data_IF_888993569513
#
_entry.id   IF_888993569513
#
_cell.length_a   1.000
_cell.length_b   1.000
_cell.length_c   1.000
_cell.angle_alpha   90.00
_cell.angle_beta   90.00
_cell.angle_gamma   90.00
#
_symmetry.space_group_name_H-M   'P 1'
#
loop_
_entity.id
_entity.type
_entity.pdbx_description
1 polymer ?
#
# COMPACT_ATOMS: atom_id res chain seq x y z
N UNK A 1 29.36 -5.32 -14.68
CA UNK A 1 29.15 -4.83 -13.06
C UNK A 1 27.40 -5.11 -12.88
N UNK A 2 27.38 -5.46 -11.92
CA UNK A 2 26.25 -5.69 -11.41
C UNK A 2 25.58 -4.33 -11.08
N UNK A 3 24.24 -4.04 -11.76
CA UNK A 3 23.85 -2.52 -11.76
C UNK A 3 23.33 -2.57 -10.33
N UNK A 4 23.22 -3.35 -9.21
CA UNK A 4 22.77 -2.98 -7.82
C UNK A 4 23.89 -2.19 -7.26
N UNK A 5 23.77 -1.46 -6.27
CA UNK A 5 24.69 -0.96 -5.74
C UNK A 5 23.80 -0.64 -4.34
N UNK A 6 24.67 -0.02 -3.40
CA UNK A 6 23.94 -0.42 -1.57
C UNK A 6 23.37 0.46 -1.83
N UNK A 7 22.86 1.08 -2.57
CA UNK A 7 21.22 1.60 -1.91
C UNK A 7 20.19 1.08 -2.05
N UNK A 8 20.58 0.09 -2.81
CA UNK A 8 19.42 -0.70 -3.54
C UNK A 8 19.27 -1.99 -2.24
N UNK A 9 20.28 -2.57 -1.62
CA UNK A 9 20.57 -3.67 -0.52
C UNK A 9 19.52 -2.59 0.46
N UNK A 10 20.02 -1.87 0.99
CA UNK A 10 19.32 -0.68 2.20
C UNK A 10 17.92 -0.40 1.64
N UNK A 11 17.62 -0.18 0.54
CA UNK A 11 15.97 -0.17 0.16
C UNK A 11 15.22 -1.36 0.47
N UNK A 12 15.92 -2.13 -0.41
CA UNK A 12 15.33 -3.85 -0.08
C UNK A 12 15.31 -4.02 1.41
N UNK A 13 16.20 -3.59 2.17
CA UNK A 13 16.17 -3.82 3.99
C UNK A 13 15.38 -2.76 4.95
N UNK A 14 14.81 -1.69 4.18
CA UNK A 14 14.51 -1.21 4.98
C UNK A 14 12.58 -1.41 4.26
N UNK A 15 12.34 -2.48 3.08
CA UNK A 15 11.04 -2.70 2.95
C UNK A 15 10.18 -3.64 3.58
N UNK A 16 11.87 -4.57 3.84
CA UNK A 16 11.87 -5.93 4.83
C UNK A 16 11.22 -5.63 5.72
N UNK A 17 12.10 -4.92 6.68
CA UNK A 17 11.95 -4.22 7.93
C UNK A 17 10.03 -3.15 7.82
N UNK A 18 9.87 -2.88 7.25
CA UNK A 18 8.69 -1.93 7.29
C UNK A 18 7.62 -3.12 7.37
N UNK A 19 7.42 -4.22 6.23
CA UNK A 19 6.91 -5.30 5.82
C UNK A 19 6.67 -6.27 7.49
N UNK A 20 7.77 -6.15 7.99
CA UNK A 20 7.97 -7.12 8.84
C UNK A 20 7.54 -6.45 10.46
N UNK A 21 7.35 -5.47 10.80
CA UNK A 21 7.10 -3.86 11.91
C UNK A 21 5.64 -3.92 11.11
N UNK A 22 5.34 -3.62 10.12
CA UNK A 22 3.66 -3.11 9.46
C UNK A 22 2.88 -4.31 9.95
N UNK A 23 2.85 -5.61 9.25
CA UNK A 23 2.40 -6.37 8.82
C UNK A 23 1.93 -7.30 10.15
N UNK A 24 3.29 -7.39 10.97
CA UNK A 24 3.35 -8.28 12.44
C UNK A 24 2.79 -7.42 13.35
N UNK A 25 2.45 -6.16 13.07
CA UNK A 25 1.86 -5.21 14.34
C UNK A 25 0.63 -5.90 14.02
N UNK A 26 0.16 -5.59 12.57
CA UNK A 26 -0.92 -6.03 12.52
C UNK A 26 -1.53 -7.20 12.50
N UNK A 27 -0.87 -8.25 12.38
CA UNK A 27 -1.39 -9.55 12.81
C UNK A 27 -1.22 -9.88 14.24
N UNK A 28 -0.43 -8.92 15.16
CA UNK A 28 -0.72 -9.19 16.73
C UNK A 28 -1.99 -8.49 17.07
N UNK A 29 -2.25 -7.69 16.80
CA UNK A 29 -3.57 -6.15 16.54
C UNK A 29 -4.26 -7.16 17.84
N UNK A 30 -5.45 -8.60 17.85
CA UNK A 30 -5.97 -8.89 18.39
C UNK A 30 -5.69 -9.28 19.66
N UNK A 31 -4.15 -9.92 19.85
CA UNK A 31 -3.47 -9.91 20.97
C UNK A 31 -3.09 -8.61 21.74
N UNK A 32 -2.95 -7.91 21.13
CA UNK A 32 -2.18 -6.30 21.49
C UNK A 32 -3.33 -5.58 22.32
N UNK A 33 -4.43 -5.44 21.39
CA UNK A 33 -6.04 -5.11 22.03
C UNK A 33 -6.82 -5.29 23.21
N UNK A 34 -6.21 -7.05 23.42
CA UNK A 34 -7.08 -7.22 24.73
C UNK A 34 -5.96 -7.04 25.57
N UNK A 35 -4.28 -6.89 25.58
CA UNK A 35 -3.56 -6.46 26.71
C UNK A 35 -3.78 -4.43 27.02
N UNK A 36 -3.67 -4.20 25.66
CA UNK A 36 -3.30 -2.58 26.21
C UNK A 36 -4.84 -1.86 25.75
N UNK A 37 -5.89 -2.34 25.53
CA UNK A 37 -6.91 -1.55 24.85
C UNK A 37 -7.11 -1.34 23.14
N UNK A 38 -7.76 -1.12 22.37
CA UNK A 38 -8.04 -0.77 20.57
C UNK A 38 -7.13 0.20 20.53
N UNK A 39 -7.39 1.64 21.26
CA UNK A 39 -6.49 2.98 21.33
C UNK A 39 -5.22 3.03 21.46
N UNK A 40 -4.39 2.66 22.29
CA UNK A 40 -3.42 2.54 23.00
C UNK A 40 -2.90 1.93 21.81
N UNK A 41 -3.02 0.38 21.51
CA UNK A 41 -2.46 -0.32 20.68
C UNK A 41 -2.46 0.27 18.93
N UNK A 42 -3.72 0.94 18.87
CA UNK A 42 -3.54 1.99 17.22
C UNK A 42 -2.31 3.48 17.46
N UNK A 43 -2.12 3.67 18.57
CA UNK A 43 -1.11 4.54 18.72
C UNK A 43 0.49 3.80 19.17
N UNK A 44 0.64 3.57 19.36
CA UNK A 44 1.71 1.96 19.49
C UNK A 44 2.07 1.84 17.93
N UNK A 45 1.06 0.96 16.99
CA UNK A 45 1.08 0.94 15.76
C UNK A 45 1.38 1.99 14.85
N UNK A 46 1.07 3.07 15.20
CA UNK A 46 1.44 4.01 14.34
C UNK A 46 2.24 4.80 14.43
N UNK A 47 3.13 4.85 15.82
CA UNK A 47 4.34 5.49 16.30
C UNK A 47 5.19 4.36 15.45
N UNK A 48 4.90 3.31 15.35
CA UNK A 48 6.34 2.23 14.78
C UNK A 48 6.61 2.91 13.31
N UNK A 49 4.98 2.49 12.60
CA UNK A 49 4.48 2.17 11.21
C UNK A 49 4.81 3.61 10.65
N UNK A 50 4.54 4.95 11.00
CA UNK A 50 4.65 5.76 10.27
C UNK A 50 6.22 6.76 10.32
N UNK A 51 7.33 6.66 11.08
CA UNK A 51 8.04 6.58 11.46
C UNK A 51 9.09 5.69 10.33
N UNK A 52 9.07 4.67 10.05
CA UNK A 52 9.56 3.61 9.38
C UNK A 52 8.87 4.24 7.63
N UNK A 53 7.39 4.57 7.76
CA UNK A 53 7.44 4.93 6.31
C UNK A 53 7.85 6.10 6.05
N UNK A 54 8.19 7.12 6.90
CA UNK A 54 8.95 8.24 6.62
C UNK A 54 10.04 8.09 5.90
N UNK A 55 10.84 7.45 6.74
CA UNK A 55 12.00 6.74 6.06
C UNK A 55 12.45 6.26 4.79
N UNK A 56 11.52 5.02 4.65
CA UNK A 56 11.14 4.67 3.09
C UNK A 56 10.73 5.50 2.24
N UNK A 57 10.28 6.61 2.76
CA UNK A 57 9.90 7.84 1.36
C UNK A 57 11.11 8.39 1.21
N UNK A 58 11.50 9.14 2.57
CA UNK A 58 12.89 9.97 2.33
C UNK A 58 14.14 9.28 1.88
N UNK A 59 14.55 7.97 2.17
CA UNK A 59 15.13 7.46 1.43
C UNK A 59 15.28 7.10 -0.12
N UNK A 60 14.14 7.16 -0.61
CA UNK A 60 13.51 6.86 -2.18
C UNK A 60 14.03 8.14 -2.60
N UNK A 61 13.20 9.63 -2.15
CA UNK A 61 13.62 10.69 -2.18
C UNK A 61 15.14 10.81 -2.55
N UNK A 62 15.51 10.74 -2.09
CA UNK A 62 17.29 11.12 -1.98
C UNK A 62 18.02 10.02 -2.92
N UNK A 63 17.53 8.64 -3.54
CA UNK A 63 18.19 7.94 -3.95
C UNK A 63 17.33 7.22 -5.64
N UNK A 64 16.48 7.91 -5.75
CA UNK A 64 15.41 7.81 -6.89
C UNK A 64 15.97 7.78 -8.48
N UNK A 65 17.45 8.54 -8.32
CA UNK A 65 18.19 8.40 -9.25
C UNK A 65 19.44 7.40 -9.41
N UNK A 66 19.63 6.73 -8.61
CA UNK A 66 20.58 5.90 -8.48
C UNK A 66 20.27 4.80 -9.17
N UNK A 67 21.69 4.00 -9.40
CA UNK A 67 21.75 2.75 -10.34
C UNK A 67 21.95 3.29 -11.54
N UNK A 68 21.21 1.89 -12.72
CA UNK A 68 21.51 1.75 -14.02
C UNK A 68 20.12 2.36 -14.24
N UNK A 69 19.94 3.68 -15.56
CA UNK A 69 19.02 4.42 -15.95
C UNK A 69 18.98 3.11 -17.74
N UNK A 70 17.49 2.82 -16.85
CA UNK A 70 16.72 1.79 -17.92
C UNK A 70 16.61 2.32 -19.16
N UNK A 71 15.70 3.09 -19.07
CA UNK A 71 15.00 3.94 -20.37
C UNK A 71 15.00 5.66 -19.58
N UNK A 72 14.23 6.30 -20.59
CA UNK A 72 14.57 7.64 -20.62
C UNK A 72 13.32 8.18 -21.27
N UNK A 73 12.03 8.09 -21.06
CA UNK A 73 10.60 8.44 -21.15
C UNK A 73 10.30 10.16 -21.05
N UNK A 74 11.26 10.84 -20.55
CA UNK A 74 10.65 12.07 -20.14
C UNK A 74 10.65 13.01 -21.36
N UNK A 75 11.49 13.23 -22.25
CA UNK A 75 11.19 13.95 -23.64
C UNK A 75 10.22 13.55 -24.57
N UNK A 76 9.31 11.87 -23.96
CA UNK A 76 8.34 12.03 -24.78
C UNK A 76 7.62 12.39 -24.99
N UNK A 77 6.58 12.40 -26.19
CA UNK A 77 5.15 13.56 -26.25
C UNK A 77 3.84 12.68 -25.64
N UNK A 78 3.82 13.29 -24.46
CA UNK A 78 2.54 12.84 -23.92
C UNK A 78 2.97 12.16 -22.59
N UNK A 79 4.07 11.70 -22.55
CA UNK A 79 4.88 11.12 -21.20
C UNK A 79 4.25 11.91 -19.77
N UNK A 80 4.73 12.84 -19.57
CA UNK A 80 4.66 14.06 -18.49
C UNK A 80 3.04 13.93 -18.36
N UNK A 81 1.87 14.55 -19.02
CA UNK A 81 0.31 14.05 -18.96
C UNK A 81 -0.13 12.93 -18.27
N UNK A 82 -0.02 11.88 -19.22
CA UNK A 82 0.31 10.16 -18.52
C UNK A 82 0.79 10.20 -17.26
N UNK A 83 1.95 10.26 -16.68
CA UNK A 83 2.39 10.42 -15.42
C UNK A 83 1.73 11.34 -14.08
N UNK A 84 1.41 12.18 -14.82
CA UNK A 84 0.90 13.19 -13.83
C UNK A 84 -1.08 12.70 -14.09
N UNK A 85 -1.74 11.95 -14.62
CA UNK A 85 -3.00 11.45 -14.88
C UNK A 85 -2.94 9.71 -14.10
N UNK A 86 -1.88 9.71 -14.21
CA UNK A 86 -1.59 8.06 -13.45
C UNK A 86 -1.33 8.34 -11.80
N UNK A 87 -0.67 9.56 -11.15
CA UNK A 87 -0.62 10.03 -10.15
C UNK A 87 -1.93 10.40 -9.18
N UNK A 88 -2.23 11.35 -10.64
CA UNK A 88 -3.81 11.90 -9.64
C UNK A 88 -4.71 10.59 -9.54
N UNK A 89 -4.75 9.55 -10.75
CA UNK A 89 -5.70 8.48 -10.47
C UNK A 89 -5.55 7.63 -9.36
N UNK A 90 -4.04 7.33 -8.79
CA UNK A 90 -3.51 6.96 -8.09
C UNK A 90 -3.96 7.59 -6.55
N UNK A 91 -4.12 8.62 -6.15
CA UNK A 91 -4.59 9.37 -5.16
C UNK A 91 -5.69 9.28 -4.73
N UNK A 92 -6.34 8.92 -6.27
CA UNK A 92 -8.27 8.86 -5.82
C UNK A 92 -8.35 7.60 -5.35
N UNK A 93 -7.72 5.93 -5.15
CA UNK A 93 -7.66 5.54 -4.68
C UNK A 93 -6.85 5.05 -3.51
N UNK A 94 -6.06 5.88 -3.46
CA UNK A 94 -5.12 6.12 -1.87
C UNK A 94 -5.96 6.90 -0.90
N UNK A 95 -6.52 7.63 -1.32
CA UNK A 95 -7.38 8.99 -0.61
C UNK A 95 -8.30 8.39 0.36
N UNK A 96 -9.41 7.44 -0.04
CA UNK A 96 -10.45 6.79 0.74
C UNK A 96 -9.96 5.51 2.11
N UNK A 97 -8.89 5.27 1.54
CA UNK A 97 -7.98 4.07 2.78
C UNK A 97 -7.39 5.05 4.03
N UNK A 98 -7.29 6.61 3.82
CA UNK A 98 -7.00 7.63 4.47
C UNK A 98 -8.20 8.56 5.53
N UNK A 99 -9.12 8.25 4.90
CA UNK A 99 -10.11 9.04 5.18
C UNK A 99 -10.46 9.51 6.68
N UNK A 100 -10.65 8.14 7.47
CA UNK A 100 -11.32 8.31 8.80
C UNK A 100 -9.93 8.62 9.59
N UNK A 101 -9.51 9.97 9.54
CA UNK A 101 -8.71 10.29 10.64
C UNK A 101 -8.70 10.50 12.25
N UNK A 102 -10.06 10.94 12.15
CA UNK A 102 -10.49 10.39 13.73
C UNK A 102 -9.80 9.17 14.52
N UNK A 103 -10.25 8.24 13.58
CA UNK A 103 -9.97 6.64 13.73
C UNK A 103 -8.51 6.62 13.81
N UNK A 104 -7.65 7.03 12.80
CA UNK A 104 -6.49 7.15 13.15
C UNK A 104 -5.65 7.54 13.89
N UNK A 105 -6.47 8.56 14.26
CA UNK A 105 -5.49 9.95 15.23
C UNK A 105 -6.12 8.91 16.82
N UNK A 106 -6.76 8.13 16.79
CA UNK A 106 -7.43 7.36 17.90
C UNK A 106 -8.20 7.89 18.67
N UNK A 107 -9.17 8.97 18.43
CA UNK A 107 -10.37 10.32 18.80
C UNK A 107 -11.02 9.58 18.72
N UNK A 108 -11.45 8.28 18.07
CA UNK A 108 -13.19 7.82 17.43
C UNK A 108 -12.61 6.21 18.11
N UNK A 109 -13.57 5.67 18.78
CA UNK A 109 -13.84 3.80 18.89
C UNK A 109 -13.20 3.62 17.14
N UNK A 110 -12.83 2.49 17.16
CA UNK A 110 -12.53 1.95 15.89
C UNK A 110 -13.96 0.91 15.31
N UNK A 111 -14.13 1.54 14.52
CA UNK A 111 -15.66 0.68 13.68
C UNK A 111 -15.06 -0.65 12.99
N UNK A 112 -15.83 -1.20 12.44
CA UNK A 112 -15.27 -2.75 11.42
C UNK A 112 -16.58 -2.06 10.68
N UNK A 113 -16.02 -1.26 9.28
CA UNK A 113 -16.69 -1.10 8.32
C UNK A 113 -16.93 -2.11 7.32
N UNK A 114 -17.58 -3.18 7.25
CA UNK A 114 -17.60 -3.80 5.70
C UNK A 114 -18.84 -2.95 4.76
N UNK A 115 -17.63 -2.01 3.70
CA UNK A 115 -18.35 -1.28 2.97
C UNK A 115 -18.59 -2.08 1.62
N UNK A 116 -19.92 -2.15 0.80
CA UNK A 116 -20.15 -2.54 -0.63
C UNK A 116 -20.30 -1.46 -1.22
N UNK A 117 -19.63 -0.25 -1.20
CA UNK A 117 -20.37 1.30 -1.59
C UNK A 117 -18.97 1.96 -2.27
N UNK A 118 -19.51 2.62 -2.94
CA UNK A 118 -18.35 3.91 -3.72
C UNK A 118 -17.16 3.18 -4.45
N UNK A 119 -16.13 3.66 -3.70
CA UNK A 119 -14.57 2.54 -4.60
C UNK A 119 -14.49 0.84 -4.05
N UNK A 120 -15.30 0.40 -2.79
CA UNK A 120 -14.82 -0.86 -2.54
C UNK A 120 -15.68 -1.59 -3.56
N UNK A 121 -16.96 -1.48 -4.48
CA UNK A 121 -17.43 -2.09 -5.72
C UNK A 121 -16.68 -1.87 -6.73
N UNK A 122 -15.40 -1.09 -7.04
CA UNK A 122 -14.60 -1.00 -8.43
C UNK A 122 -13.54 -2.13 -7.86
N UNK A 123 -12.84 -2.06 -6.21
CA UNK A 123 -12.28 -3.08 -5.81
C UNK A 123 -12.18 -3.25 -4.31
N UNK A 124 -11.57 -4.06 -3.35
CA UNK A 124 -12.26 -4.32 -1.94
C UNK A 124 -10.79 -3.79 -1.39
N UNK A 125 -9.69 -3.38 -2.29
CA UNK A 125 -8.47 -3.19 -2.02
C UNK A 125 -7.91 -1.43 -2.80
N UNK A 126 -8.63 -0.57 -2.32
CA UNK A 126 -8.20 0.61 -2.97
C UNK A 126 -7.00 0.90 -2.96
N UNK A 127 -6.33 0.50 -1.47
CA UNK A 127 -4.93 1.04 -1.43
C UNK A 127 -3.75 0.99 -2.42
N UNK A 128 -4.40 -0.80 -2.38
CA UNK A 128 -3.29 -1.62 -3.03
C UNK A 128 -3.20 -1.02 -4.53
N UNK A 129 -4.35 -0.80 -4.93
CA UNK A 129 -4.45 -0.75 -6.31
C UNK A 129 -3.97 1.01 -6.44
N UNK A 130 -4.27 2.10 -5.34
CA UNK A 130 -3.39 3.38 -5.91
C UNK A 130 -1.67 3.31 -6.11
N UNK A 131 -1.40 2.25 -4.50
CA UNK A 131 0.19 2.06 -4.85
C UNK A 131 0.43 1.39 -6.05
N UNK A 132 0.13 0.53 -6.72
CA UNK A 132 0.40 0.03 -7.78
C UNK A 132 0.33 1.20 -8.93
N UNK A 133 -0.66 1.90 -9.30
CA UNK A 133 -0.57 3.00 -9.91
C UNK A 133 0.10 3.77 -9.89
N UNK A 134 1.00 4.55 -8.92
CA UNK A 134 1.50 5.22 -8.23
C UNK A 134 2.93 4.83 -8.61
N UNK A 135 3.03 3.06 -8.27
CA UNK A 135 4.81 2.82 -8.33
C UNK A 135 4.85 2.65 -10.01
N UNK A 136 3.87 2.44 -10.71
CA UNK A 136 3.88 2.60 -12.34
C UNK A 136 4.43 3.66 -12.54
N UNK A 137 3.55 4.74 -12.42
CA UNK A 137 4.02 5.94 -12.40
C UNK A 137 5.23 6.93 -12.56
N UNK A 138 5.75 6.36 -11.11
CA UNK A 138 6.99 6.62 -11.09
C UNK A 138 8.41 6.27 -11.47
N UNK A 139 8.25 4.67 -12.20
CA UNK A 139 8.94 3.70 -12.40
C UNK A 139 8.61 4.19 -14.12
N UNK A 140 7.75 4.76 -14.71
CA UNK A 140 8.07 5.47 -16.03
C UNK A 140 8.52 6.47 -16.43
N UNK A 141 9.02 7.76 -15.18
CA UNK A 141 9.58 8.27 -15.48
C UNK A 141 10.89 8.48 -15.15
N UNK A 142 10.69 7.92 -13.66
CA UNK A 142 12.44 7.73 -13.18
C UNK A 142 13.17 6.83 -14.26
N UNK A 143 12.56 5.56 -14.28
CA UNK A 143 13.63 4.50 -15.64
C UNK A 143 14.47 4.07 -14.70
N UNK A 144 14.89 4.39 -13.26
CA UNK A 144 16.18 3.16 -13.21
C UNK A 144 16.20 2.41 -12.80
N UNK A 145 16.93 1.38 -12.13
CA UNK A 145 17.30 -0.03 -11.57
C UNK A 145 16.84 0.66 -10.06
N UNK A 146 16.81 1.31 -9.21
CA UNK A 146 17.06 1.63 -7.99
C UNK A 146 15.09 1.52 -8.08
N UNK A 147 14.62 2.64 -8.69
CA UNK A 147 13.29 2.56 -8.77
C UNK A 147 12.35 1.55 -9.13
N UNK A 148 12.93 0.49 -9.87
CA UNK A 148 12.08 -0.26 -10.46
C UNK A 148 12.20 -1.07 -9.13
N UNK A 149 13.14 -1.80 -8.19
CA UNK A 149 13.58 -2.34 -7.34
C UNK A 149 12.98 -1.70 -5.96
N UNK A 150 12.95 -0.96 -6.01
CA UNK A 150 11.45 -0.16 -4.64
C UNK A 150 10.45 -0.28 -5.64
N UNK A 151 9.86 -0.32 -6.66
CA UNK A 151 8.10 -0.43 -7.12
C UNK A 151 7.63 -1.90 -6.77
N UNK A 152 8.72 -2.58 -7.56
CA UNK A 152 8.71 -4.17 -7.15
C UNK A 152 8.24 -4.57 -5.48
N UNK A 153 9.12 -4.16 -4.31
CA UNK A 153 9.16 -4.44 -3.40
C UNK A 153 8.01 -4.19 -2.42
N UNK A 154 7.75 -2.69 -3.29
CA UNK A 154 6.17 -2.21 -2.86
C UNK A 154 4.95 -3.07 -3.04
N UNK A 155 5.09 -3.24 -4.48
CA UNK A 155 3.76 -4.27 -4.38
C UNK A 155 3.89 -5.19 -4.26
N UNK A 156 4.94 -5.95 -4.38
CA UNK A 156 5.17 -7.50 -3.59
C UNK A 156 4.07 -7.07 -2.26
N UNK A 157 4.99 -5.92 -0.87
CA UNK A 157 4.14 -5.89 0.12
C UNK A 157 2.63 -5.85 0.18
N UNK A 158 2.70 -5.07 -1.04
CA UNK A 158 0.98 -5.09 -1.25
C UNK A 158 0.10 -5.93 -1.24
N UNK A 159 1.04 -6.81 -2.37
CA UNK A 159 0.17 -8.39 -2.86
C UNK A 159 -0.01 -9.23 -1.21
N UNK A 160 0.98 -9.13 -0.84
CA UNK A 160 1.27 -9.92 0.38
C UNK A 160 -0.17 -8.99 1.62
N UNK A 161 -0.09 -7.89 1.57
CA UNK A 161 -0.79 -7.86 2.72
C UNK A 161 -2.15 -7.42 2.43
N UNK A 162 -3.15 -7.85 1.07
CA UNK A 162 -4.04 -8.02 0.46
C UNK A 162 -4.51 -9.78 0.90
N UNK A 163 -3.26 -10.57 0.12
CA UNK A 163 -3.97 -12.01 0.65
C UNK A 163 -3.92 -12.13 2.17
N UNK A 164 -3.14 -11.70 3.30
CA UNK A 164 -3.31 -11.78 4.75
C UNK A 164 -3.98 -10.90 5.33
N UNK A 165 -4.60 -9.92 4.53
CA UNK A 165 -5.85 -9.19 5.22
C UNK A 165 -7.02 -9.61 4.97
N UNK A 166 -7.22 -10.23 3.88
CA UNK A 166 -8.53 -10.96 3.39
C UNK A 166 -8.70 -12.44 4.19
N UNK A 167 -7.62 -13.01 4.55
CA UNK A 167 -7.45 -14.37 5.38
C UNK A 167 -7.75 -13.61 7.19
N UNK A 168 -7.64 -12.60 7.45
CA UNK A 168 -7.63 -12.34 8.59
C UNK A 168 -9.36 -11.96 8.71
N UNK A 169 -9.35 -11.14 7.64
CA UNK A 169 -10.74 -10.94 7.96
C UNK A 169 -11.92 -12.02 7.49
N UNK A 170 -11.59 -13.01 6.82
CA UNK A 170 -12.71 -14.21 6.61
C UNK A 170 -12.31 -15.35 8.13
N UNK A 171 -11.53 -15.01 8.82
CA UNK A 171 -11.11 -15.60 9.96
C UNK A 171 -11.89 -14.68 11.18
N UNK A 172 -12.10 -13.63 11.15
CA UNK A 172 -12.93 -12.55 12.12
C UNK A 172 -14.52 -12.64 11.87
N UNK A 173 -14.81 -12.47 10.94
CA UNK A 173 -15.83 -11.80 10.39
C UNK A 173 -16.76 -12.90 9.55
N UNK A 174 -16.44 -14.18 9.24
CA UNK A 174 -16.78 -15.03 8.98
C UNK A 174 -17.95 -15.31 7.42
N UNK A 175 -18.86 -15.46 7.65
CA UNK A 175 -20.16 -15.18 6.64
C UNK A 175 -20.72 -13.57 5.98
N UNK A 176 -19.94 -12.78 6.93
CA UNK A 176 -20.36 -11.48 6.58
C UNK A 176 -19.40 -10.96 5.78
N UNK A 177 -18.12 -11.00 5.86
CA UNK A 177 -17.07 -11.02 5.12
C UNK A 177 -17.11 -11.93 3.92
N UNK A 178 -17.93 -13.30 3.71
CA UNK A 178 -17.61 -13.89 2.75
C UNK A 178 -18.93 -13.30 1.71
N UNK A 179 -19.68 -12.89 2.16
CA UNK A 179 -21.07 -11.98 1.62
C UNK A 179 -20.29 -10.78 0.88
N UNK A 180 -19.25 -9.60 1.12
CA UNK A 180 -18.48 -8.54 0.74
C UNK A 180 -17.83 -9.39 0.13
N UNK A 181 -17.19 -10.57 0.18
CA UNK A 181 -15.63 -11.25 -0.88
C UNK A 181 -16.91 -11.13 -2.34
N UNK A 182 -17.99 -11.98 -1.92
CA UNK A 182 -18.87 -12.39 -3.18
C UNK A 182 -19.36 -10.92 -3.87
N UNK A 183 -19.49 -9.96 -3.76
CA UNK A 183 -19.64 -8.79 -4.29
C UNK A 183 -18.74 -7.95 -4.40
N UNK A 184 -17.71 -8.05 -4.26
CA UNK A 184 -16.63 -7.38 -4.47
C UNK A 184 -15.05 -8.08 -4.98
N UNK A 185 -14.37 -7.29 -5.54
CA UNK A 185 -12.80 -7.92 -6.32
C UNK A 185 -11.99 -7.58 -5.96
N UNK A 186 -10.39 -7.91 -5.41
CA UNK A 186 -9.11 -7.71 -5.54
C UNK A 186 -8.55 -7.07 -6.80
N UNK A 187 -9.39 -7.45 -7.71
CA UNK A 187 -9.13 -6.80 -9.47
C UNK A 187 -9.96 -5.62 -9.46
N UNK A 188 -9.91 -4.17 -10.18
CA UNK A 188 -10.40 -3.41 -10.26
C UNK A 188 -11.94 -3.85 -11.33
N UNK A 189 -12.79 -3.29 -10.81
CA UNK A 189 -13.83 -3.54 -11.79
C UNK A 189 -14.47 -5.64 -12.10
N UNK A 190 -13.46 -6.41 -11.54
CA UNK A 190 -13.62 -7.66 -11.30
C UNK A 190 -14.42 -8.44 -10.94
N UNK A 191 -15.44 -7.48 -10.00
CA UNK A 191 -17.02 -8.19 -9.62
C UNK A 191 -18.01 -7.95 -10.37
N UNK A 192 -18.05 -7.14 -11.37
CA UNK A 192 -18.57 -6.47 -12.72
C UNK A 192 -18.45 -7.26 -13.81
N UNK A 193 -17.12 -7.93 -14.23
CA UNK A 193 -17.00 -9.12 -15.03
C UNK A 193 -17.95 -10.59 -15.07
N UNK A 194 -17.53 -11.10 -13.34
CA UNK A 194 -18.08 -12.18 -13.08
C UNK A 194 -19.97 -11.94 -12.54
N UNK A 195 -20.36 -10.79 -13.17
CA UNK A 195 -21.62 -10.58 -12.95
C UNK A 195 -22.40 -10.95 -11.66
#
# INVERSE_FOLDING_TARGET
MTGLTLSHGIMVGLLVLFAIAHSGLAALRPKGESWIGPRAYRVCFALVSLPLAAVLIIYFIHHRYDGIQLWNLQGTPGMQTLVWSLSALSFIFLYPATFNLLEIAAIQKPEVHLYETGIIRITRHPQMVGQVIWCIAHTLWLGTSFTLVTSAGLILHHLFAVWHGDRRWASRYGEAFAAVKGRTSVVPFGAIADG
#
